data_IF_700129427405
#
_entry.id   IF_700129427405
#
_cell.length_a   1.000
_cell.length_b   1.000
_cell.length_c   1.000
_cell.angle_alpha   90.00
_cell.angle_beta   90.00
_cell.angle_gamma   90.00
#
_symmetry.space_group_name_H-M   'P 1'
#
loop_
_entity.id
_entity.type
_entity.pdbx_description
1 polymer ?
#
# COMPACT_ATOMS: atom_id res chain seq x y z
N UNK A 1 -4.87 21.35 3.50
CA UNK A 1 -3.92 22.47 3.92
C UNK A 1 -2.42 22.22 4.36
N UNK A 2 -1.59 22.35 3.83
CA UNK A 2 -0.07 21.77 3.78
C UNK A 2 0.48 22.30 5.13
N UNK A 3 1.85 21.65 6.01
CA UNK A 3 2.27 22.16 7.15
C UNK A 3 3.44 22.84 6.95
N UNK A 4 3.98 21.76 6.07
CA UNK A 4 5.17 21.69 5.66
C UNK A 4 5.28 22.44 4.20
N UNK A 5 6.30 22.95 3.50
CA UNK A 5 6.57 23.79 2.08
C UNK A 5 7.17 23.29 1.99
N UNK A 6 7.20 22.99 0.13
CA UNK A 6 8.63 22.32 -0.16
C UNK A 6 8.14 21.50 -1.49
N UNK A 7 8.66 21.82 -2.40
CA UNK A 7 8.67 20.51 -3.99
C UNK A 7 8.82 18.76 -3.31
N UNK A 8 10.01 18.74 -2.28
CA UNK A 8 9.85 16.98 -2.05
C UNK A 8 9.01 16.59 -1.02
N UNK A 9 7.67 17.62 -1.33
CA UNK A 9 6.54 16.44 0.01
C UNK A 9 5.57 16.50 -1.38
N UNK A 10 5.86 17.44 -2.60
CA UNK A 10 4.59 17.18 -3.56
C UNK A 10 4.05 15.80 -3.60
N UNK A 11 4.89 14.84 -4.22
CA UNK A 11 4.58 13.61 -4.61
C UNK A 11 3.45 12.95 -3.60
N UNK A 12 3.53 12.79 -2.43
CA UNK A 12 3.11 12.35 -1.15
C UNK A 12 1.49 12.59 -1.42
N UNK A 13 1.37 13.78 -1.27
CA UNK A 13 0.18 14.86 -1.55
C UNK A 13 -0.51 14.19 -2.38
N UNK A 14 0.27 14.10 -3.60
CA UNK A 14 -0.36 13.84 -4.90
C UNK A 14 -0.76 12.20 -4.85
N UNK A 15 -0.12 11.50 -4.79
CA UNK A 15 -0.20 10.02 -4.35
C UNK A 15 -1.22 9.66 -2.66
N UNK A 16 -1.57 10.51 -1.92
CA UNK A 16 -2.34 10.36 -0.86
C UNK A 16 -3.94 10.72 -1.80
N UNK A 17 -3.98 11.92 -2.55
CA UNK A 17 -4.97 12.56 -3.22
C UNK A 17 -5.40 11.34 -4.22
N UNK A 18 -4.29 10.80 -4.80
CA UNK A 18 -4.96 9.45 -5.91
C UNK A 18 -5.10 8.00 -5.05
N UNK A 19 -5.00 8.06 -3.91
CA UNK A 19 -5.25 6.85 -3.06
C UNK A 19 -6.31 6.59 -1.94
N UNK A 20 -5.97 7.36 -1.26
CA UNK A 20 -6.12 7.62 0.51
C UNK A 20 -7.31 8.10 0.64
N UNK A 21 -7.04 9.64 -0.11
CA UNK A 21 -8.05 10.74 0.13
C UNK A 21 -9.44 10.92 -0.77
N UNK A 22 -10.23 9.51 -0.63
CA UNK A 22 -11.14 9.32 -1.66
C UNK A 22 -12.40 9.69 -0.83
N UNK A 23 -13.57 10.14 -1.78
CA UNK A 23 -14.80 9.69 -1.17
C UNK A 23 -15.12 8.71 -0.17
N UNK A 24 -16.33 9.28 0.88
CA UNK A 24 -16.53 7.73 2.02
C UNK A 24 -17.30 6.64 1.08
N UNK A 25 -18.37 7.25 -0.08
CA UNK A 25 -19.00 6.47 -0.82
C UNK A 25 -18.47 5.06 -1.60
N UNK A 26 -16.50 5.96 -2.26
CA UNK A 26 -15.75 4.96 -2.69
C UNK A 26 -15.43 3.86 -1.97
N UNK A 27 -15.00 4.60 -0.48
CA UNK A 27 -14.40 3.66 0.52
C UNK A 27 -15.61 2.36 0.64
N UNK A 28 -16.70 2.87 0.88
CA UNK A 28 -17.60 1.45 1.57
C UNK A 28 -17.80 0.72 0.12
N UNK A 29 -17.64 1.05 -0.92
CA UNK A 29 -17.70 -0.11 -1.91
C UNK A 29 -16.50 -1.53 -1.80
N UNK A 30 -15.20 -0.93 -1.01
CA UNK A 30 -14.64 -1.66 -0.48
C UNK A 30 -13.87 -1.71 0.79
N UNK A 31 -15.00 -2.02 1.89
CA UNK A 31 -14.49 -1.19 3.56
C UNK A 31 -12.99 -1.42 3.80
N UNK A 32 -13.25 -3.04 3.95
CA UNK A 32 -11.94 -3.54 4.61
C UNK A 32 -10.72 -2.91 3.98
N UNK A 33 -10.52 -2.61 2.69
CA UNK A 33 -9.54 -1.86 2.14
C UNK A 33 -8.65 -0.44 2.34
N UNK A 34 -9.73 0.13 2.98
CA UNK A 34 -9.52 1.84 3.18
C UNK A 34 -9.61 1.49 4.87
N UNK A 35 -9.36 1.23 5.60
CA UNK A 35 -9.33 1.08 6.98
C UNK A 35 -7.82 1.31 7.51
N UNK A 36 -7.93 2.79 7.98
CA UNK A 36 -6.81 3.15 7.91
C UNK A 36 -6.52 3.71 9.46
N UNK A 37 -5.77 3.03 10.09
CA UNK A 37 -5.72 2.95 11.85
C UNK A 37 -5.71 4.20 12.17
N UNK A 38 -4.99 5.44 11.66
CA UNK A 38 -4.98 6.44 12.15
C UNK A 38 -6.71 7.20 12.11
N UNK A 39 -7.43 7.01 12.18
CA UNK A 39 -8.66 7.25 12.19
C UNK A 39 -10.39 5.94 11.95
N UNK A 40 -10.15 5.43 13.01
CA UNK A 40 -10.90 4.39 13.93
C UNK A 40 -11.28 4.52 14.58
N UNK A 41 -12.81 3.93 14.74
CA UNK A 41 -13.93 4.19 16.51
C UNK A 41 -14.52 2.50 16.07
N UNK A 42 -13.85 1.70 17.11
CA UNK A 42 -14.01 0.57 17.51
C UNK A 42 -15.24 0.17 18.83
N UNK A 43 -15.33 -0.83 18.94
CA UNK A 43 -15.94 -1.19 20.41
C UNK A 43 -14.32 -2.29 21.20
N UNK A 44 -14.67 -1.65 22.29
CA UNK A 44 -13.28 -2.44 23.08
C UNK A 44 -13.63 -4.07 22.80
N UNK A 45 -14.67 -4.62 22.76
CA UNK A 45 -14.48 -6.30 22.41
C UNK A 45 -14.66 -6.46 21.38
N UNK A 46 -14.67 -5.79 20.31
CA UNK A 46 -14.13 -6.29 18.78
C UNK A 46 -12.68 -6.39 18.99
N UNK A 47 -11.92 -5.33 19.46
CA UNK A 47 -10.52 -4.87 19.63
C UNK A 47 -10.01 -6.62 20.71
N UNK A 48 -10.98 -6.69 21.57
CA UNK A 48 -10.04 -8.20 22.20
C UNK A 48 -10.78 -9.26 21.29
N UNK A 49 -11.22 -9.57 20.03
CA UNK A 49 -11.75 -10.74 19.77
C UNK A 49 -11.25 -10.81 18.72
N UNK A 50 -10.82 -9.13 17.67
CA UNK A 50 -9.77 -9.48 16.69
C UNK A 50 -8.91 -8.54 16.84
N UNK A 51 -7.89 -8.41 17.74
CA UNK A 51 -6.36 -8.17 17.46
C UNK A 51 -5.60 -7.63 16.17
N UNK A 52 -4.63 -7.28 16.27
CA UNK A 52 -4.04 -6.73 15.10
C UNK A 52 -2.70 -7.95 14.91
N UNK A 53 -2.59 -8.56 14.09
CA UNK A 53 -1.10 -10.00 13.96
C UNK A 53 0.02 -9.21 14.35
N UNK A 54 0.57 -9.40 14.65
CA UNK A 54 1.82 -9.11 15.26
C UNK A 54 2.94 -9.49 14.36
N UNK A 55 2.61 -10.42 13.60
CA UNK A 55 3.40 -10.80 12.20
C UNK A 55 4.34 -9.83 11.18
N UNK A 56 2.73 -8.61 10.95
CA UNK A 56 2.90 -7.38 10.32
C UNK A 56 4.25 -6.41 10.80
N UNK A 57 5.52 -6.84 10.57
CA UNK A 57 6.57 -5.66 11.29
C UNK A 57 6.96 -4.86 9.96
N UNK A 58 7.15 -4.16 10.99
CA UNK A 58 7.72 -2.47 10.09
C UNK A 58 6.70 -1.85 9.27
N UNK A 59 6.48 -1.64 8.43
CA UNK A 59 5.60 -0.76 7.89
C UNK A 59 4.46 -1.06 7.02
N UNK A 60 3.31 -0.96 7.49
CA UNK A 60 1.99 -1.25 6.54
C UNK A 60 1.64 -2.59 6.26
N UNK A 61 0.23 -2.34 5.53
CA UNK A 61 -0.71 -3.74 5.81
C UNK A 61 -1.34 -4.15 7.08
N UNK A 62 -0.68 -3.80 8.19
CA UNK A 62 -1.06 -4.20 9.65
C UNK A 62 -2.62 -3.77 9.23
N UNK A 63 -3.51 -2.63 9.10
CA UNK A 63 -4.55 -2.03 9.04
C UNK A 63 -5.80 -2.62 8.07
N UNK A 64 -5.14 -2.81 7.12
CA UNK A 64 -5.72 -3.65 5.82
C UNK A 64 -5.81 -5.40 6.27
N UNK A 65 -5.03 -6.06 6.80
CA UNK A 65 -5.24 -7.02 7.10
C UNK A 65 -6.15 -7.50 7.97
N UNK A 66 -6.23 -6.25 9.36
CA UNK A 66 -7.10 -6.55 10.20
C UNK A 66 -8.91 -5.93 10.20
N UNK A 67 -8.38 -5.08 8.63
CA UNK A 67 -9.47 -4.84 7.61
C UNK A 67 -10.30 -5.74 7.36
N UNK A 68 -9.35 -6.47 6.79
CA UNK A 68 -10.43 -8.09 6.28
C UNK A 68 -10.33 -8.99 7.20
N UNK A 69 -10.43 -9.44 8.37
CA UNK A 69 -10.75 -10.75 9.24
C UNK A 69 -11.78 -9.92 10.01
N UNK A 70 -12.29 -8.05 10.39
CA UNK A 70 -12.59 -7.92 10.76
C UNK A 70 -14.17 -7.69 9.80
N UNK A 71 -14.41 -7.25 8.64
CA UNK A 71 -15.01 -7.53 7.50
C UNK A 71 -16.03 -8.74 7.46
N UNK A 72 -15.25 -9.64 7.69
CA UNK A 72 -16.01 -11.45 7.82
C UNK A 72 -16.90 -11.39 8.72
N UNK A 73 -16.70 -10.44 9.57
CA UNK A 73 -17.84 -10.43 11.36
C UNK A 73 -18.62 -9.54 11.51
N UNK A 74 -18.13 -7.81 11.03
CA UNK A 74 -18.31 -6.95 11.35
C UNK A 74 -18.87 -5.75 10.11
N UNK A 75 -19.51 -4.99 10.34
CA UNK A 75 -19.90 -4.20 9.22
C UNK A 75 -18.94 -3.17 9.53
N UNK A 76 -17.98 -2.91 8.71
CA UNK A 76 -16.89 -1.54 8.18
C UNK A 76 -17.92 -0.32 7.54
N UNK A 77 -17.90 0.59 8.30
CA UNK A 77 -18.85 1.72 7.82
C UNK A 77 -17.74 3.04 7.70
N UNK A 78 -17.36 3.66 6.10
CA UNK A 78 -16.80 4.90 6.33
C UNK A 78 -17.77 6.35 6.20
N UNK A 79 -17.41 6.88 7.23
CA UNK A 79 -18.17 8.42 7.08
C UNK A 79 -17.30 9.49 6.40
N UNK A 80 -17.43 10.04 6.11
CA UNK A 80 -17.22 11.41 5.20
C UNK A 80 -15.66 12.13 6.17
N UNK A 81 -15.02 11.58 6.60
CA UNK A 81 -13.82 12.12 7.30
C UNK A 81 -12.46 11.30 6.71
N UNK A 82 -11.98 11.78 5.21
CA UNK A 82 -10.94 11.60 4.72
C UNK A 82 -9.39 11.89 5.48
N UNK A 83 -8.81 11.14 5.08
CA UNK A 83 -7.57 11.39 5.97
C UNK A 83 -6.85 12.36 5.01
N UNK A 84 -6.00 13.68 5.31
CA UNK A 84 -5.28 14.12 4.83
C UNK A 84 -4.01 14.49 5.24
N UNK A 85 -2.93 14.52 3.94
CA UNK A 85 -1.75 14.54 3.54
C UNK A 85 -1.11 15.55 3.96
N UNK A 86 -0.90 15.80 5.35
CA UNK A 86 -0.31 17.02 5.75
C UNK A 86 1.26 17.86 5.48
N UNK A 87 1.24 16.76 4.32
CA UNK A 87 3.35 17.34 3.95
C UNK A 87 4.50 16.90 4.48
N UNK A 88 3.70 15.80 5.32
CA UNK A 88 4.98 15.55 6.41
C UNK A 88 5.67 14.49 5.82
N UNK A 89 5.33 14.00 4.77
CA UNK A 89 6.50 12.40 4.51
C UNK A 89 7.06 13.14 2.74
N UNK A 90 8.38 13.38 2.70
CA UNK A 90 8.95 13.49 1.88
C UNK A 90 8.73 12.42 0.93
N UNK A 91 9.27 12.72 -0.67
CA UNK A 91 9.10 12.06 -1.56
C UNK A 91 9.72 10.62 -1.62
N UNK A 92 11.04 10.59 -1.07
CA UNK A 92 11.95 9.37 -0.86
C UNK A 92 11.71 8.81 0.17
N UNK A 93 11.31 9.23 1.54
CA UNK A 93 10.57 8.52 2.69
C UNK A 93 8.89 7.78 1.94
N UNK A 94 8.30 8.18 1.41
CA UNK A 94 7.48 7.59 0.92
C UNK A 94 7.35 6.27 -0.30
N UNK A 95 8.89 6.28 -0.86
CA UNK A 95 9.43 5.57 -1.59
C UNK A 95 9.93 4.00 -0.58
N UNK A 96 10.67 4.34 0.21
CA UNK A 96 11.28 3.64 1.27
C UNK A 96 10.38 2.93 2.09
N UNK A 97 9.24 3.41 2.25
CA UNK A 97 8.46 2.70 2.92
C UNK A 97 7.25 1.82 2.52
N UNK A 98 7.17 2.21 1.09
CA UNK A 98 6.49 1.50 0.23
C UNK A 98 7.12 0.44 0.08
N UNK A 99 8.55 0.18 -0.79
CA UNK A 99 10.03 -1.23 -0.53
C UNK A 99 9.63 -1.44 0.31
N UNK A 100 9.97 -1.23 1.97
CA UNK A 100 9.80 -1.65 2.94
C UNK A 100 8.24 -2.46 3.65
N UNK A 101 7.35 -2.63 2.58
CA UNK A 101 5.75 -2.72 2.71
C UNK A 101 5.72 -4.29 2.26
N UNK A 102 6.74 -4.19 1.40
CA UNK A 102 6.31 -5.44 0.30
C UNK A 102 6.42 -6.91 1.32
N UNK A 103 7.29 -7.31 2.26
CA UNK A 103 7.18 -8.24 3.07
C UNK A 103 5.38 -8.56 3.37
N UNK A 104 5.15 -7.82 3.93
CA UNK A 104 4.12 -7.27 4.51
C UNK A 104 2.28 -7.57 3.21
N UNK A 105 2.86 -7.05 2.28
CA UNK A 105 2.53 -6.68 1.34
C UNK A 105 1.86 -8.65 0.57
N UNK A 106 2.86 -9.37 0.65
CA UNK A 106 3.22 -11.05 0.55
C UNK A 106 2.44 -12.13 1.82
N UNK A 107 2.63 -11.40 2.48
CA UNK A 107 1.76 -11.99 4.14
C UNK A 107 0.52 -12.02 3.53
N UNK A 108 -0.19 -11.06 3.19
CA UNK A 108 -1.37 -10.86 2.73
C UNK A 108 -1.96 -11.90 1.57
N UNK A 109 -1.15 -11.99 0.66
CA UNK A 109 -1.12 -12.72 0.00
C UNK A 109 -1.40 -14.18 0.46
N UNK A 110 -0.27 -14.55 0.99
CA UNK A 110 -0.25 -15.77 1.69
C UNK A 110 -1.94 -16.36 2.66
N UNK A 111 -2.22 -14.96 3.61
CA UNK A 111 -3.54 -15.27 4.60
C UNK A 111 -4.51 -15.34 3.54
N UNK A 112 -4.76 -14.34 2.69
CA UNK A 112 -5.54 -13.72 2.04
C UNK A 112 -5.82 -13.93 0.46
N UNK A 113 -5.05 -14.94 -0.36
CA UNK A 113 -5.15 -14.99 -1.44
C UNK A 113 -6.31 -14.39 -2.60
N UNK A 114 -7.66 -14.66 -1.87
CA UNK A 114 -8.27 -14.47 -3.10
C UNK A 114 -8.97 -12.87 -3.41
N UNK A 115 -8.32 -12.19 -1.99
CA UNK A 115 -8.41 -10.27 -1.90
C UNK A 115 -7.39 -9.98 -2.34
N UNK A 116 -6.11 -10.75 -2.27
CA UNK A 116 -4.94 -10.14 -2.98
C UNK A 116 -5.07 -9.28 -3.91
N UNK A 117 -5.40 -10.57 -5.23
CA UNK A 117 -5.63 -10.04 -6.23
C UNK A 117 -6.76 -9.23 -6.64
N UNK A 118 -7.60 -8.59 -5.89
CA UNK A 118 -8.60 -7.34 -6.35
C UNK A 118 -7.54 -6.03 -6.51
N UNK A 119 -6.31 -6.23 -5.81
CA UNK A 119 -5.36 -4.84 -5.67
C UNK A 119 -4.97 -4.63 -7.24
N UNK A 120 -5.10 -3.63 -7.88
CA UNK A 120 -3.98 -3.20 -8.54
C UNK A 120 -2.96 -3.38 -8.40
N UNK A 121 -1.79 -3.41 -7.43
CA UNK A 121 -0.32 -3.61 -7.63
C UNK A 121 -0.61 -5.45 -7.67
N UNK A 122 -1.01 -5.97 -6.99
CA UNK A 122 -1.41 -7.69 -7.05
C UNK A 122 -1.46 -8.06 -9.11
N UNK A 123 -2.89 -7.51 -9.60
CA UNK A 123 -2.64 -7.50 -10.63
C UNK A 123 -1.57 -7.17 -11.58
N UNK A 124 -0.77 -6.26 -11.28
CA UNK A 124 0.56 -5.94 -12.28
C UNK A 124 1.67 -6.84 -11.61
N UNK A 125 1.78 -7.33 -10.30
CA UNK A 125 2.46 -8.38 -10.18
C UNK A 125 2.46 -8.97 -10.67
N UNK A 126 1.34 -9.96 -11.18
CA UNK A 126 1.18 -11.43 -11.76
C UNK A 126 1.31 -11.08 -13.33
N UNK A 127 1.25 -10.23 -13.59
CA UNK A 127 1.96 -9.56 -15.15
C UNK A 127 3.38 -9.54 -15.00
N UNK A 128 3.98 -8.94 -13.94
CA UNK A 128 5.42 -9.07 -14.01
C UNK A 128 6.26 -10.31 -13.92
N UNK A 129 5.37 -11.26 -13.17
CA UNK A 129 6.11 -12.64 -12.67
C UNK A 129 6.20 -13.59 -13.78
N UNK A 130 5.93 -13.72 -14.84
CA UNK A 130 6.14 -14.25 -16.08
C UNK A 130 7.54 -13.63 -16.95
N UNK A 131 8.90 -12.53 -16.17
CA UNK A 131 9.73 -11.76 -16.61
C UNK A 131 10.55 -12.93 -15.47
N UNK A 132 11.94 -13.20 -16.45
CA UNK A 132 12.92 -13.89 -15.57
C UNK A 132 13.40 -12.78 -14.31
N UNK A 133 13.99 -13.30 -13.02
CA UNK A 133 14.63 -13.22 -11.87
C UNK A 133 15.84 -11.48 -11.98
N UNK A 134 16.56 -11.78 -13.48
CA UNK A 134 17.56 -10.84 -13.75
C UNK A 134 16.61 -9.60 -14.43
N UNK A 135 15.93 -9.79 -15.48
CA UNK A 135 15.16 -8.66 -15.63
C UNK A 135 14.39 -7.67 -14.91
N UNK A 136 14.38 -8.69 -13.95
CA UNK A 136 13.17 -7.91 -12.67
C UNK A 136 14.05 -6.98 -11.79
N UNK A 137 15.23 -7.47 -11.44
CA UNK A 137 16.33 -6.73 -10.84
C UNK A 137 16.70 -5.62 -11.68
N UNK A 138 16.88 -5.73 -13.13
CA UNK A 138 17.48 -4.58 -14.06
C UNK A 138 16.15 -3.68 -13.63
N UNK A 139 14.94 -3.92 -13.86
CA UNK A 139 13.66 -3.27 -13.89
C UNK A 139 13.62 -2.21 -12.55
N UNK A 140 13.67 -2.99 -11.16
CA UNK A 140 13.89 -2.78 -10.38
C UNK A 140 14.78 -1.28 -10.17
N UNK A 141 16.57 -1.80 -10.61
CA UNK A 141 17.41 -0.09 -10.71
C UNK A 141 16.85 0.85 -11.25
N UNK A 142 16.53 0.12 -12.75
CA UNK A 142 15.90 1.04 -13.46
C UNK A 142 14.59 1.99 -12.80
N UNK A 143 13.49 1.83 -12.01
CA UNK A 143 12.75 2.24 -12.00
C UNK A 143 12.86 3.19 -10.92
N UNK A 144 13.49 2.20 -9.65
CA UNK A 144 14.39 3.27 -8.79
C UNK A 144 15.23 4.58 -8.89
N UNK A 145 15.91 4.28 -9.67
CA UNK A 145 16.92 5.83 -10.71
C UNK A 145 16.04 6.68 -10.86
N UNK A 146 15.24 5.92 -11.91
CA UNK A 146 13.86 7.31 -12.53
C UNK A 146 13.28 7.71 -11.49
N UNK A 147 13.00 7.37 -10.53
CA UNK A 147 12.05 8.00 -9.64
C UNK A 147 12.94 8.82 -8.55
N UNK A 148 14.00 8.50 -8.55
CA UNK A 148 14.99 9.72 -7.92
C UNK A 148 15.25 11.10 -8.73
N UNK A 149 15.33 10.80 -9.66
CA UNK A 149 15.68 11.85 -10.87
C UNK A 149 14.46 12.63 -11.19
N UNK A 150 13.19 12.26 -11.36
CA UNK A 150 12.04 12.65 -11.76
C UNK A 150 11.41 13.54 -10.44
N UNK A 151 10.87 14.72 -10.88
CA UNK A 151 9.96 15.93 -9.83
C UNK A 151 8.40 15.82 -10.61
N UNK A 152 8.12 14.85 -11.68
CA UNK A 152 6.63 15.09 -12.18
C UNK A 152 6.05 14.39 -11.19
N UNK A 153 5.16 14.70 -10.55
CA UNK A 153 4.52 13.92 -9.73
C UNK A 153 3.43 12.73 -10.54
N UNK A 154 2.91 13.12 -11.51
CA UNK A 154 2.08 11.95 -11.94
C UNK A 154 3.03 10.70 -12.48
N UNK A 155 4.13 10.87 -13.15
CA UNK A 155 5.29 10.41 -13.22
C UNK A 155 5.84 9.21 -12.27
N UNK A 156 6.78 10.04 -11.49
CA UNK A 156 7.20 9.21 -10.26
C UNK A 156 5.53 8.74 -9.55
N UNK A 157 4.08 9.02 -9.90
CA UNK A 157 3.03 7.86 -9.01
C UNK A 157 3.48 6.83 -10.14
N UNK A 158 3.50 6.92 -11.46
CA UNK A 158 3.20 5.07 -11.89
C UNK A 158 4.52 4.64 -11.66
N UNK A 159 5.51 5.42 -11.69
CA UNK A 159 7.08 4.72 -11.14
C UNK A 159 6.74 4.11 -9.80
N UNK A 160 6.49 4.59 -8.58
CA UNK A 160 6.04 3.82 -7.47
C UNK A 160 5.44 2.63 -7.65
N UNK A 161 4.01 2.67 -8.71
CA UNK A 161 3.35 1.81 -8.87
C UNK A 161 3.59 0.41 -9.44
N UNK A 162 4.79 0.55 -10.49
CA UNK A 162 5.68 -0.23 -11.62
C UNK A 162 6.53 -0.73 -10.61
N UNK A 163 7.52 0.28 -9.95
CA UNK A 163 8.77 -0.65 -8.49
C UNK A 163 7.98 -1.77 -7.61
N UNK A 164 6.91 -1.07 -7.33
CA UNK A 164 5.90 -2.42 -6.09
C UNK A 164 5.68 -3.40 -6.87
N UNK A 165 5.45 -3.29 -8.10
CA UNK A 165 4.19 -4.46 -9.23
C UNK A 165 5.97 -5.48 -8.82
N UNK A 166 6.85 -4.72 -9.68
CA UNK A 166 7.99 -5.69 -9.51
C UNK A 166 9.09 -6.31 -8.48
N UNK A 167 9.10 -5.52 -7.25
CA UNK A 167 9.30 -6.04 -6.19
C UNK A 167 8.22 -6.99 -5.66
N UNK A 168 7.48 -6.90 -5.82
CA UNK A 168 5.92 -8.34 -5.68
C UNK A 168 6.59 -9.42 -6.33
N UNK A 169 6.49 -8.97 -7.68
CA UNK A 169 6.55 -10.24 -8.49
C UNK A 169 8.32 -11.13 -8.29
N UNK A 170 9.34 -10.19 -8.04
CA UNK A 170 10.50 -10.66 -7.26
C UNK A 170 10.37 -11.66 -5.93
N UNK A 171 9.66 -10.84 -5.07
CA UNK A 171 9.42 -11.68 -4.19
C UNK A 171 8.77 -12.90 -3.94
N UNK A 172 7.58 -13.00 -4.61
CA UNK A 172 6.94 -14.18 -5.24
C UNK A 172 7.69 -14.96 -5.77
N UNK A 173 9.09 -14.81 -6.32
CA UNK A 173 9.87 -16.05 -7.15
C UNK A 173 10.96 -16.58 -5.97
N UNK A 174 10.90 -15.75 -4.95
CA UNK A 174 11.96 -16.35 -3.71
C UNK A 174 11.37 -17.19 -3.33
N UNK A 175 10.34 -17.62 -2.80
CA UNK A 175 9.29 -18.52 -2.19
C UNK A 175 9.52 -19.67 -3.64
N UNK A 176 9.39 -19.86 -4.66
CA UNK A 176 9.32 -20.35 -5.50
C UNK A 176 10.67 -21.69 -5.54
N UNK A 177 11.68 -20.94 -5.37
CA UNK A 177 12.96 -21.04 -5.31
C UNK A 177 13.31 -21.92 -4.20
N UNK A 178 12.34 -21.72 -2.82
CA UNK A 178 12.95 -22.62 -1.29
C UNK A 178 11.82 -23.53 -1.09
#
# INVERSE_FOLDING_TARGET
TRILSGRAFDFYVYKGKKTEEIPADERNKMPWRYLFTGNVLVPREVLKTIDFDEQFIGYGYEDIEWGIRLFSRYPIHHIDNTCSHLGLVGKDVAFSRMRNSIPNFQRIEALHPGLFYQTGAARMARIFSVLPKPLLKELDTILSRLFAVLSINILCFYLFQFDKAVLLALASENERDT
#
